data_IF_889609431582
#
_entry.id   IF_889609431582
#
_cell.length_a   1.000
_cell.length_b   1.000
_cell.length_c   1.000
_cell.angle_alpha   90.00
_cell.angle_beta   90.00
_cell.angle_gamma   90.00
#
_symmetry.space_group_name_H-M   'P 1'
#
loop_
_entity.id
_entity.type
_entity.pdbx_description
1 polymer ?
#
# COMPACT_ATOMS: atom_id res chain seq x y z
N UNK A 1 -21.30 19.52 -20.75
CA UNK A 1 -19.53 19.03 -21.04
C UNK A 1 -19.52 17.74 -20.94
N UNK A 2 -18.96 17.66 -21.88
CA UNK A 2 -18.93 15.24 -22.28
C UNK A 2 -17.12 14.95 -22.36
N UNK A 3 -17.56 14.21 -21.13
CA UNK A 3 -16.32 13.34 -20.35
C UNK A 3 -16.37 12.29 -21.27
N UNK A 4 -15.49 12.42 -22.30
CA UNK A 4 -14.78 11.20 -22.91
C UNK A 4 -13.31 10.43 -22.47
N UNK A 5 -14.13 8.97 -21.94
CA UNK A 5 -13.19 8.39 -21.19
C UNK A 5 -12.20 7.84 -22.38
N UNK A 6 -10.55 8.30 -21.72
CA UNK A 6 -9.68 7.85 -22.35
C UNK A 6 -9.13 6.75 -22.14
N UNK A 7 -8.87 5.54 -23.01
CA UNK A 7 -8.73 4.39 -22.47
C UNK A 7 -7.27 4.54 -21.49
N UNK A 8 -7.23 3.22 -20.69
CA UNK A 8 -6.48 3.64 -19.79
C UNK A 8 -4.93 3.27 -20.31
N UNK A 9 -3.83 4.11 -20.20
CA UNK A 9 -2.71 3.51 -20.37
C UNK A 9 -2.67 2.28 -19.81
N UNK A 10 -1.30 1.37 -20.40
CA UNK A 10 -1.22 0.16 -19.68
C UNK A 10 -0.55 0.51 -18.80
N UNK A 11 -1.01 -0.22 -17.79
CA UNK A 11 -1.46 -0.02 -16.22
C UNK A 11 0.65 -0.12 -15.77
N UNK A 12 0.88 1.05 -15.82
CA UNK A 12 2.30 1.08 -15.11
C UNK A 12 2.60 0.44 -13.92
N UNK A 13 1.80 -0.37 -13.35
CA UNK A 13 1.52 -1.59 -11.66
C UNK A 13 2.49 -2.52 -12.65
N UNK A 14 1.79 -2.91 -13.54
CA UNK A 14 2.26 -4.33 -14.68
C UNK A 14 3.39 -4.74 -14.97
N UNK A 15 4.06 -3.66 -15.08
CA UNK A 15 5.83 -2.85 -15.74
C UNK A 15 6.30 -3.06 -14.51
N UNK A 16 6.16 -2.38 -13.47
CA UNK A 16 7.14 -1.86 -12.00
C UNK A 16 6.70 -3.09 -10.67
N UNK A 17 5.77 -3.88 -11.00
CA UNK A 17 5.49 -5.28 -10.23
C UNK A 17 7.07 -5.56 -9.54
N UNK A 18 6.99 -5.68 -8.46
CA UNK A 18 8.08 -6.29 -7.42
C UNK A 18 8.03 -7.91 -7.77
N UNK A 19 9.46 -8.35 -7.84
CA UNK A 19 9.28 -9.91 -8.17
C UNK A 19 8.17 -11.00 -6.82
N UNK A 20 7.76 -11.50 -7.03
CA UNK A 20 7.20 -12.35 -6.08
C UNK A 20 7.59 -12.58 -4.87
N UNK A 21 9.09 -12.82 -4.82
CA UNK A 21 9.57 -13.11 -3.18
C UNK A 21 9.61 -11.91 -2.79
N UNK A 22 10.16 -10.61 -3.62
CA UNK A 22 10.71 -9.35 -3.16
C UNK A 22 9.56 -8.91 -2.42
N UNK A 23 7.78 -9.18 -3.08
CA UNK A 23 6.94 -8.73 -2.69
C UNK A 23 6.28 -9.27 -1.60
N UNK A 24 6.59 -11.20 -1.30
CA UNK A 24 6.32 -11.22 0.60
C UNK A 24 6.88 -10.74 1.09
N UNK A 25 8.42 -10.52 1.12
CA UNK A 25 9.06 -9.71 2.10
C UNK A 25 8.63 -8.67 2.36
N UNK A 26 8.16 -7.54 1.45
CA UNK A 26 7.38 -6.42 1.45
C UNK A 26 6.29 -6.61 2.40
N UNK A 27 5.31 -7.67 2.21
CA UNK A 27 4.21 -7.81 2.53
C UNK A 27 4.62 -8.18 4.16
N UNK A 28 5.34 -8.92 4.48
CA UNK A 28 6.12 -9.62 5.89
C UNK A 28 6.56 -8.21 6.88
N UNK A 29 7.00 -7.50 6.57
CA UNK A 29 7.53 -6.03 6.71
C UNK A 29 6.26 -5.75 6.90
N UNK A 30 5.01 -4.97 6.17
CA UNK A 30 3.89 -4.49 6.37
C UNK A 30 3.64 -5.05 7.38
N UNK A 31 3.13 -6.59 7.29
CA UNK A 31 2.50 -7.48 8.54
C UNK A 31 3.21 -6.94 10.16
N UNK A 32 4.04 -6.79 10.36
CA UNK A 32 4.95 -6.49 11.48
C UNK A 32 4.52 -5.18 11.92
N UNK A 33 4.47 -3.85 10.90
CA UNK A 33 4.47 -2.53 11.38
C UNK A 33 2.77 -2.56 11.65
N UNK A 34 1.92 -3.21 11.36
CA UNK A 34 0.40 -3.18 11.23
C UNK A 34 0.63 -3.42 12.51
N UNK A 35 1.03 -5.03 12.75
CA UNK A 35 0.70 -5.77 14.18
C UNK A 35 1.32 -3.93 15.66
N UNK A 36 2.33 -4.00 15.62
CA UNK A 36 2.98 -3.04 15.82
C UNK A 36 1.86 -1.63 16.33
N UNK A 37 1.40 -1.18 15.24
CA UNK A 37 -0.14 -0.10 15.58
C UNK A 37 -1.20 -0.72 15.92
N UNK A 38 -1.55 -2.07 15.74
CA UNK A 38 -2.74 -2.52 16.45
C UNK A 38 -2.51 -2.89 18.04
N UNK A 39 -1.10 -2.91 18.34
CA UNK A 39 -0.92 -2.86 19.42
C UNK A 39 -0.89 -1.77 20.51
N UNK A 40 -0.64 -0.61 19.76
CA UNK A 40 -1.09 1.16 20.24
C UNK A 40 -2.80 1.01 20.36
N UNK A 41 -3.45 0.68 19.13
CA UNK A 41 -4.45 1.06 19.06
C UNK A 41 -5.60 0.17 20.07
N UNK A 42 -5.09 -1.14 20.31
CA UNK A 42 -5.50 -1.68 21.38
C UNK A 42 -5.44 -1.15 23.30
N UNK A 43 -4.44 -0.62 22.95
CA UNK A 43 -4.31 0.72 24.33
C UNK A 43 -5.25 2.20 24.11
N UNK A 44 -6.30 2.20 23.22
CA UNK A 44 -6.78 3.13 22.77
C UNK A 44 -6.16 4.42 22.56
N UNK A 45 -4.55 4.38 21.94
CA UNK A 45 -4.13 5.03 21.59
C UNK A 45 -3.54 4.82 20.08
N UNK A 46 -3.82 5.92 19.04
CA UNK A 46 -3.23 5.92 17.68
C UNK A 46 -1.60 6.36 17.99
N UNK A 47 -0.90 5.92 16.76
CA UNK A 47 0.73 5.90 16.66
C UNK A 47 0.76 7.56 16.51
N UNK A 48 1.75 8.09 16.76
CA UNK A 48 2.08 9.59 16.50
C UNK A 48 1.98 9.61 15.20
N UNK A 49 2.31 10.66 14.77
CA UNK A 49 1.57 11.54 13.82
C UNK A 49 2.49 11.25 12.34
N UNK A 50 3.82 10.90 12.82
CA UNK A 50 4.76 10.58 12.23
C UNK A 50 4.66 8.72 11.20
N UNK A 51 4.34 8.21 12.81
CA UNK A 51 4.16 6.86 11.97
C UNK A 51 2.66 6.50 11.24
N UNK A 52 1.79 7.27 11.79
CA UNK A 52 0.70 6.80 11.13
C UNK A 52 0.92 7.36 9.82
N UNK A 53 1.41 9.00 9.34
CA UNK A 53 1.78 8.71 7.75
C UNK A 53 2.62 8.02 7.37
N UNK A 54 3.44 7.22 7.80
CA UNK A 54 4.44 6.34 7.44
C UNK A 54 3.83 5.34 7.01
N UNK A 55 3.02 4.93 8.13
CA UNK A 55 1.99 3.18 7.97
C UNK A 55 0.92 3.56 7.07
N UNK A 56 0.77 4.99 6.54
CA UNK A 56 -0.48 4.97 5.17
C UNK A 56 0.35 4.94 4.29
N UNK A 57 1.28 6.14 4.30
CA UNK A 57 2.20 5.79 2.62
C UNK A 57 2.49 4.08 2.37
N UNK A 58 2.91 3.47 2.81
CA UNK A 58 3.42 2.14 3.19
C UNK A 58 2.27 1.48 2.17
N UNK A 59 0.99 1.34 3.11
CA UNK A 59 -0.36 0.62 2.67
C UNK A 59 -0.88 1.03 1.33
N UNK A 60 -0.52 2.35 0.74
CA UNK A 60 -0.52 2.63 -0.60
C UNK A 60 -0.10 2.10 -1.41
N UNK A 61 1.58 2.50 -1.18
CA UNK A 61 2.79 2.09 -2.19
C UNK A 61 2.44 0.08 -2.38
N UNK A 62 2.09 -0.62 -1.44
CA UNK A 62 2.07 -1.86 -1.69
C UNK A 62 0.42 -1.93 -1.96
N UNK A 63 -0.64 -1.89 -1.63
CA UNK A 63 -2.12 -1.32 -2.28
C UNK A 63 -1.75 -1.22 -3.87
N UNK A 64 -0.34 0.01 -4.65
CA UNK A 64 -0.77 0.31 -5.58
C UNK A 64 0.16 -0.96 -6.55
N UNK A 65 1.05 -1.91 -5.94
CA UNK A 65 1.72 -2.64 -6.15
C UNK A 65 0.73 -4.53 -6.48
N UNK A 66 -0.52 -4.13 -6.00
CA UNK A 66 -1.21 -5.27 -6.19
C UNK A 66 -2.45 -4.58 -7.25
N UNK A 67 -2.33 -3.21 -7.08
CA UNK A 67 -3.86 -2.58 -8.47
C UNK A 67 -3.09 -3.07 -9.65
N UNK A 68 -3.25 -4.29 -10.14
CA UNK A 68 -3.29 -4.30 -11.70
C UNK A 68 -4.75 -4.27 -12.03
N UNK A 69 -4.67 -3.02 -12.72
CA UNK A 69 -5.92 -3.20 -14.04
C UNK A 69 -5.69 -3.84 -15.20
N UNK A 70 -6.23 -4.52 -15.49
CA UNK A 70 -6.35 -5.05 -16.98
C UNK A 70 -6.63 -4.76 -17.82
#
# INVERSE_FOLDING_TARGET
MNVTLVASAPSLVKATRPKPDDMAAIVEDLIKLLDSAGNQLRRHRYPSPAESKKLATLMRAVADNFDVQD
#
